data_IF_558276855634
#
_entry.id   IF_558276855634
#
_cell.length_a   1.000
_cell.length_b   1.000
_cell.length_c   1.000
_cell.angle_alpha   90.00
_cell.angle_beta   90.00
_cell.angle_gamma   90.00
#
_symmetry.space_group_name_H-M   'P 1'
#
loop_
_entity.id
_entity.type
_entity.pdbx_description
1 polymer ?
#
# COMPACT_ATOMS: atom_id res chain seq x y z
N UNK A 1 -17.97 -2.49 27.73
CA UNK A 1 -17.50 -3.46 26.60
C UNK A 1 -17.36 -2.68 25.64
N UNK A 2 -16.33 -2.89 25.23
CA UNK A 2 -15.73 -2.80 23.52
C UNK A 2 -15.52 -3.98 22.95
N UNK A 3 -16.31 -4.26 21.56
CA UNK A 3 -16.26 -5.13 20.33
C UNK A 3 -15.29 -5.18 20.17
N UNK A 4 -14.91 -6.72 20.64
CA UNK A 4 -13.92 -7.57 20.37
C UNK A 4 -14.06 -7.79 18.83
N UNK A 5 -13.07 -7.37 17.55
CA UNK A 5 -12.71 -7.78 16.05
C UNK A 5 -12.61 -8.60 15.92
N UNK A 6 -13.55 -9.73 15.28
CA UNK A 6 -13.40 -10.95 14.67
C UNK A 6 -12.27 -10.96 14.15
N UNK A 7 -11.30 -11.53 14.61
CA UNK A 7 -9.85 -11.95 13.63
C UNK A 7 -10.41 -13.10 13.01
N UNK A 8 -10.73 -13.05 11.52
CA UNK A 8 -11.07 -14.55 10.55
C UNK A 8 -9.42 -15.00 11.01
N UNK A 9 -9.80 -16.49 11.00
CA UNK A 9 -8.36 -17.06 11.81
C UNK A 9 -6.95 -16.99 10.71
N UNK A 10 -5.99 -17.23 11.12
CA UNK A 10 -4.85 -16.82 10.61
C UNK A 10 -4.42 -18.14 9.20
N UNK A 11 -5.36 -18.91 9.66
CA UNK A 11 -4.75 -20.20 9.11
C UNK A 11 -5.12 -20.63 7.26
N UNK A 12 -6.48 -19.59 6.81
CA UNK A 12 -6.83 -19.42 5.65
C UNK A 12 -5.91 -18.69 4.94
N UNK A 13 -5.62 -17.42 5.21
CA UNK A 13 -4.06 -16.86 4.37
C UNK A 13 -2.84 -16.83 4.52
N UNK A 14 -2.30 -18.08 5.64
CA UNK A 14 -1.43 -18.68 5.87
C UNK A 14 -0.90 -19.68 4.40
N UNK A 15 -2.44 -20.53 4.54
CA UNK A 15 -2.48 -21.40 3.30
C UNK A 15 -2.77 -21.36 1.82
N UNK A 16 -3.15 -20.57 1.54
CA UNK A 16 -3.39 -19.15 0.42
C UNK A 16 -2.16 -19.08 -0.05
N UNK A 17 -1.39 -18.30 0.89
CA UNK A 17 -0.37 -18.11 0.50
C UNK A 17 1.00 -18.96 1.00
N UNK A 18 0.99 -20.31 1.12
CA UNK A 18 1.54 -21.06 1.20
C UNK A 18 1.51 -21.95 -0.08
N UNK A 19 0.48 -22.43 -1.00
CA UNK A 19 -0.39 -22.90 -1.99
C UNK A 19 0.43 -21.78 -2.79
N UNK A 20 -0.11 -20.61 -2.93
CA UNK A 20 0.88 -19.73 -3.78
C UNK A 20 1.98 -19.77 -4.01
N UNK A 21 2.73 -19.39 -2.79
CA UNK A 21 4.04 -19.75 -2.67
C UNK A 21 4.55 -20.80 -3.21
N UNK A 22 4.03 -22.29 -3.37
CA UNK A 22 4.16 -23.17 -3.79
C UNK A 22 3.85 -23.51 -5.27
N UNK A 23 3.17 -23.16 -6.08
CA UNK A 23 3.09 -22.62 -7.22
C UNK A 23 3.70 -22.18 -8.08
N UNK A 24 4.20 -20.75 -7.31
CA UNK A 24 5.19 -20.27 -7.73
C UNK A 24 6.52 -20.40 -8.10
N UNK A 25 7.16 -21.55 -7.04
CA UNK A 25 8.27 -22.12 -6.51
C UNK A 25 8.31 -23.64 -7.20
N UNK A 26 7.40 -23.82 -7.56
CA UNK A 26 7.12 -25.39 -8.47
C UNK A 26 7.08 -24.87 -10.44
N UNK A 27 7.04 -23.71 -10.70
CA UNK A 27 7.37 -23.35 -11.56
C UNK A 27 8.76 -22.53 -12.06
N UNK A 28 9.49 -22.73 -10.96
CA UNK A 28 10.60 -22.20 -11.27
C UNK A 28 11.82 -23.59 -10.58
N UNK A 29 11.17 -24.45 -10.33
CA UNK A 29 11.96 -25.89 -10.06
C UNK A 29 12.11 -27.34 -11.22
N UNK A 30 11.43 -26.94 -12.22
CA UNK A 30 11.46 -27.38 -13.64
C UNK A 30 12.43 -27.07 -14.33
N UNK A 31 13.56 -27.84 -13.68
CA UNK A 31 15.10 -27.71 -15.41
C UNK A 31 14.86 -29.03 -15.75
N UNK A 32 13.89 -28.68 -17.36
CA UNK A 32 14.66 -29.33 -18.45
C UNK A 32 13.06 -29.34 -19.23
N UNK A 33 12.19 -28.33 -19.59
CA UNK A 33 12.35 -27.97 -20.61
C UNK A 33 11.55 -26.36 -20.37
N UNK A 34 12.62 -25.77 -20.50
CA UNK A 34 12.15 -24.16 -20.66
C UNK A 34 11.94 -23.33 -21.88
N UNK A 35 10.96 -23.46 -21.92
CA UNK A 35 10.39 -22.50 -22.97
C UNK A 35 8.95 -22.17 -23.02
N UNK A 36 7.88 -23.17 -22.33
CA UNK A 36 6.58 -23.21 -22.41
C UNK A 36 6.18 -22.38 -20.69
N UNK A 37 7.04 -22.95 -19.53
CA UNK A 37 5.35 -22.45 -18.10
C UNK A 37 6.23 -21.33 -17.87
N UNK A 38 7.50 -20.96 -18.51
CA UNK A 38 7.59 -19.44 -18.02
C UNK A 38 7.04 -18.60 -18.94
N UNK A 39 6.57 -18.72 -19.94
CA UNK A 39 5.96 -18.04 -20.69
C UNK A 39 4.47 -17.86 -20.00
N UNK A 40 3.92 -19.06 -19.62
CA UNK A 40 2.85 -19.31 -19.18
C UNK A 40 2.54 -18.40 -18.26
N UNK A 41 3.35 -18.52 -16.73
CA UNK A 41 3.46 -17.58 -15.68
C UNK A 41 3.51 -16.22 -15.85
N UNK A 42 4.35 -15.81 -17.08
CA UNK A 42 4.59 -14.39 -17.37
C UNK A 42 3.43 -14.00 -18.11
N UNK A 43 2.26 -14.75 -18.85
CA UNK A 43 0.87 -14.17 -19.65
C UNK A 43 -0.34 -14.23 -18.91
N UNK A 44 -0.08 -15.11 -17.67
CA UNK A 44 -1.18 -15.38 -16.86
C UNK A 44 -1.74 -14.46 -16.43
N UNK A 45 -2.59 -13.48 -16.20
CA UNK A 45 -3.23 -12.79 -15.39
C UNK A 45 -3.70 -13.10 -13.95
N UNK A 46 -3.20 -12.70 -13.15
CA UNK A 46 -3.95 -13.07 -11.36
C UNK A 46 -4.57 -11.70 -11.00
N UNK A 47 -4.71 -10.63 -11.32
CA UNK A 47 -5.64 -9.91 -10.77
C UNK A 47 -5.69 -9.04 -12.04
N UNK A 48 -6.79 -8.65 -12.19
CA UNK A 48 -7.60 -7.35 -13.27
C UNK A 48 -9.03 -6.53 -12.78
N UNK A 49 -8.90 -5.57 -12.53
CA UNK A 49 -9.73 -4.69 -12.13
C UNK A 49 -10.07 -3.33 -12.63
N UNK A 50 -10.97 -3.03 -13.40
CA UNK A 50 -11.11 -2.20 -14.48
C UNK A 50 -11.07 -0.70 -14.04
N UNK A 51 -11.69 -0.43 -12.92
CA UNK A 51 -12.22 1.01 -11.94
C UNK A 51 -11.08 1.73 -10.95
N UNK A 52 -10.98 2.43 -10.85
CA UNK A 52 -11.45 3.41 -11.66
C UNK A 52 -10.49 3.71 -12.98
N UNK A 53 -9.43 3.09 -13.49
CA UNK A 53 -8.22 2.79 -14.46
C UNK A 53 -8.26 1.32 -14.50
N UNK A 54 -8.43 1.31 -15.37
CA UNK A 54 -7.78 -0.69 -15.81
C UNK A 54 -6.89 -0.67 -15.18
N UNK A 55 -6.35 -1.98 -14.51
CA UNK A 55 -5.07 -2.81 -13.59
C UNK A 55 -5.34 -3.94 -14.29
N UNK A 56 -3.81 -4.28 -14.49
CA UNK A 56 -3.92 -5.78 -14.92
C UNK A 56 -2.47 -6.38 -14.16
N UNK A 57 -2.32 -7.27 -13.25
CA UNK A 57 -1.32 -7.81 -13.14
C UNK A 57 -0.90 -9.43 -12.81
N UNK A 58 0.30 -9.61 -14.00
CA UNK A 58 0.06 -11.45 -14.18
C UNK A 58 0.88 -11.61 -12.40
N UNK A 59 0.71 -12.95 -13.03
CA UNK A 59 1.18 -13.85 -11.48
C UNK A 59 2.91 -14.06 -11.08
N UNK A 60 4.01 -13.63 -12.40
CA UNK A 60 5.21 -13.51 -12.32
C UNK A 60 5.39 -12.40 -11.61
N UNK A 61 4.53 -11.02 -12.00
CA UNK A 61 4.66 -9.93 -11.70
C UNK A 61 4.34 -9.57 -10.04
N UNK A 62 3.25 -10.37 -9.71
CA UNK A 62 2.57 -10.57 -8.31
C UNK A 62 4.14 -11.39 -7.49
N UNK A 63 4.58 -12.79 -7.66
CA UNK A 63 5.69 -13.52 -7.27
C UNK A 63 6.86 -12.71 -7.06
N UNK A 64 7.65 -11.71 -8.29
CA UNK A 64 9.05 -11.10 -8.14
C UNK A 64 8.61 -9.76 -6.93
N UNK A 65 7.18 -9.21 -7.00
CA UNK A 65 7.33 -8.09 -5.94
C UNK A 65 6.82 -8.79 -4.67
N UNK A 66 6.10 -9.40 -4.14
CA UNK A 66 5.59 -9.92 -3.17
C UNK A 66 5.81 -11.23 -2.47
N UNK A 67 6.46 -11.66 -2.64
CA UNK A 67 6.86 -12.73 -2.36
C UNK A 67 8.59 -13.14 -2.22
N UNK A 68 9.24 -12.49 -3.35
CA UNK A 68 10.93 -12.91 -3.24
C UNK A 68 11.17 -11.37 -3.04
N UNK A 69 10.35 -9.79 -2.37
CA UNK A 69 10.66 -9.36 -2.07
C UNK A 69 11.18 -7.55 -3.26
N UNK A 70 11.16 -8.30 -3.83
CA UNK A 70 11.33 -6.79 -5.41
C UNK A 70 10.84 -5.65 -5.21
N UNK A 71 11.22 -4.56 -6.18
CA UNK A 71 10.46 -3.34 -5.91
C UNK A 71 8.87 -3.29 -6.61
N UNK A 72 8.26 -2.76 -5.85
CA UNK A 72 7.01 -2.33 -5.82
C UNK A 72 6.48 -1.39 -7.03
N UNK A 73 5.84 -1.90 -7.88
CA UNK A 73 5.50 -0.91 -9.30
C UNK A 73 4.38 -0.39 -9.21
N UNK A 74 4.15 0.65 -9.84
CA UNK A 74 2.80 1.53 -10.04
C UNK A 74 1.23 0.58 -9.89
N UNK A 75 1.30 -0.37 -10.79
CA UNK A 75 -0.07 -1.29 -11.32
C UNK A 75 -0.20 -2.05 -9.99
N UNK A 76 0.79 -2.42 -8.95
CA UNK A 76 0.38 -3.27 -8.29
C UNK A 76 0.30 -2.43 -6.59
N UNK A 77 0.81 -1.41 -6.82
CA UNK A 77 0.83 -0.35 -5.67
C UNK A 77 -0.91 0.09 -5.39
N UNK A 78 -1.08 1.08 -6.81
CA UNK A 78 -2.34 1.15 -7.38
C UNK A 78 -3.58 0.21 -6.92
N UNK A 79 -3.40 -0.89 -7.00
CA UNK A 79 -4.25 -1.95 -6.81
C UNK A 79 -4.25 -2.51 -5.31
N UNK A 80 -3.08 -2.16 -4.53
CA UNK A 80 -3.44 -2.34 -2.57
C UNK A 80 -4.40 -1.44 -2.30
N UNK A 81 -3.58 0.23 -3.11
CA UNK A 81 -4.62 1.40 -2.33
C UNK A 81 -5.57 1.32 -2.41
N UNK A 82 -6.41 0.30 -3.56
CA UNK A 82 -8.11 0.19 -4.06
C UNK A 82 -8.38 -0.63 -2.96
N UNK A 83 -7.56 -1.71 -2.29
CA UNK A 83 -7.87 -2.89 -1.72
C UNK A 83 -8.17 -2.30 -0.17
N UNK A 84 -7.10 -1.57 0.02
CA UNK A 84 -7.19 -0.49 1.15
C UNK A 84 -8.40 0.64 1.38
N UNK A 85 -8.34 0.91 0.53
CA UNK A 85 -10.02 1.81 0.23
C UNK A 85 -11.83 0.98 0.49
N UNK A 86 -11.27 -0.42 -0.29
CA UNK A 86 -12.30 -1.21 0.09
C UNK A 86 -12.51 -1.86 1.29
N UNK A 87 -11.50 -1.68 1.87
CA UNK A 87 -11.52 -2.39 3.72
C UNK A 87 -11.56 -1.16 4.39
N UNK A 88 -11.17 -0.26 4.28
CA UNK A 88 -11.67 0.91 5.27
C UNK A 88 -13.23 1.57 4.57
N UNK A 89 -14.09 0.95 3.58
CA UNK A 89 -15.04 1.36 3.18
C UNK A 89 -16.03 0.60 4.48
N UNK A 90 -15.44 -1.17 4.24
CA UNK A 90 -16.21 -2.22 5.04
C UNK A 90 -16.08 -2.23 6.47
N UNK A 91 -15.07 -1.67 7.10
CA UNK A 91 -14.74 -1.40 8.32
C UNK A 91 -15.85 0.07 8.79
N UNK A 92 -16.20 0.80 7.91
CA UNK A 92 -17.52 1.77 8.50
C UNK A 92 -18.42 1.85 7.88
N UNK A 93 -18.88 0.47 8.19
CA UNK A 93 -20.56 -0.10 8.92
C UNK A 93 -20.66 -0.04 10.21
N UNK A 94 -19.81 0.48 11.05
CA UNK A 94 -19.84 0.77 12.33
C UNK A 94 -20.84 1.75 13.20
N UNK A 95 -22.07 1.45 13.95
CA UNK A 95 -22.39 2.72 14.48
C UNK A 95 -21.58 3.60 15.36
N UNK A 96 -20.32 3.36 15.36
CA UNK A 96 -19.25 4.56 16.09
C UNK A 96 -18.85 5.58 15.63
N UNK A 97 -19.03 5.49 14.13
CA UNK A 97 -18.66 7.00 13.51
C UNK A 97 -17.30 7.37 13.33
N UNK A 98 -16.44 6.72 13.74
CA UNK A 98 -15.11 7.06 13.38
C UNK A 98 -14.69 6.79 12.06
N UNK A 99 -15.30 7.36 11.02
CA UNK A 99 -14.99 7.66 9.41
C UNK A 99 -13.19 7.52 9.60
N UNK A 100 -12.45 7.31 9.07
CA UNK A 100 -11.00 7.11 9.01
C UNK A 100 -10.62 8.03 7.76
N UNK A 101 -11.17 7.42 6.50
CA UNK A 101 -11.40 8.16 4.98
C UNK A 101 -12.32 7.87 3.92
N UNK A 102 -12.65 9.13 3.50
CA UNK A 102 -13.59 9.59 2.38
C UNK A 102 -14.78 9.45 2.51
N UNK A 103 -16.16 10.54 1.73
CA UNK A 103 -16.27 11.97 1.36
C UNK A 103 -15.78 13.13 2.47
N UNK A 104 -15.27 13.99 1.89
CA UNK A 104 -14.77 15.45 2.58
C UNK A 104 -15.47 16.07 3.18
N UNK A 105 -15.26 16.15 4.84
CA UNK A 105 -15.30 17.03 5.83
C UNK A 105 -13.79 17.33 6.35
N UNK A 106 -13.65 18.57 7.65
CA UNK A 106 -12.25 19.25 7.68
C UNK A 106 -11.37 18.00 8.32
N UNK A 107 -11.57 16.93 8.96
CA UNK A 107 -11.26 15.73 9.46
C UNK A 107 -10.03 14.65 9.01
N UNK A 108 -9.88 14.70 7.59
CA UNK A 108 -9.47 14.00 6.95
C UNK A 108 -8.04 13.97 6.65
N UNK A 109 -7.60 12.47 6.73
CA UNK A 109 -5.98 12.71 5.62
C UNK A 109 -5.69 12.00 4.98
N UNK A 110 -5.07 12.59 3.72
CA UNK A 110 -5.62 12.32 2.47
C UNK A 110 -3.49 11.72 2.33
N UNK A 111 -3.47 10.13 1.85
CA UNK A 111 -2.43 9.70 2.45
C UNK A 111 -1.55 8.79 0.44
N UNK A 112 -0.73 8.92 0.05
CA UNK A 112 -0.26 9.13 -1.26
C UNK A 112 1.10 8.66 -0.81
N UNK A 113 1.10 6.63 -1.51
CA UNK A 113 2.51 6.48 -1.10
C UNK A 113 3.28 7.41 -3.10
N UNK A 114 4.29 7.71 -2.78
CA UNK A 114 5.02 8.53 -3.46
C UNK A 114 6.26 7.58 -3.97
N UNK A 115 6.81 7.42 -5.40
CA UNK A 115 7.75 6.96 -5.98
C UNK A 115 8.57 7.88 -6.46
N UNK A 116 9.69 7.95 -5.63
CA UNK A 116 10.85 9.01 -6.04
C UNK A 116 11.36 8.07 -7.68
N UNK A 117 12.58 9.30 -8.07
CA UNK A 117 13.29 9.10 -9.38
C UNK A 117 14.59 8.38 -8.08
N UNK A 118 14.97 6.79 -8.99
CA UNK A 118 15.52 6.01 -8.39
C UNK A 118 15.11 4.50 -7.81
N UNK A 119 13.64 4.57 -7.74
CA UNK A 119 12.98 3.48 -7.67
C UNK A 119 12.77 2.94 -5.94
N UNK A 120 12.90 4.42 -5.06
CA UNK A 120 12.48 4.07 -3.62
C UNK A 120 11.32 4.84 -3.69
N UNK A 121 10.49 4.48 -2.60
CA UNK A 121 8.63 4.66 -2.59
C UNK A 121 9.10 5.50 -0.84
N UNK A 122 7.89 6.31 -0.49
CA UNK A 122 8.34 7.42 0.43
C UNK A 122 6.41 7.49 0.41
N UNK A 123 5.91 7.86 2.19
CA UNK A 123 4.56 7.81 2.12
C UNK A 123 4.25 9.88 2.88
N UNK A 124 3.50 10.18 1.75
CA UNK A 124 3.05 11.73 1.44
C UNK A 124 1.68 11.47 2.69
N UNK A 125 1.26 12.22 3.56
CA UNK A 125 0.18 12.45 4.16
C UNK A 125 -0.45 13.91 4.68
N UNK A 126 -1.05 13.88 4.34
CA UNK A 126 -2.32 15.46 4.49
C UNK A 126 -2.89 15.20 5.36
N UNK A 127 -2.68 15.86 6.30
CA UNK A 127 -3.61 15.93 7.54
C UNK A 127 -4.06 17.49 7.66
N UNK A 128 -5.56 17.45 7.13
CA UNK A 128 -5.98 18.21 6.89
C UNK A 128 -6.86 19.26 8.19
N UNK A 129 -7.43 18.59 9.18
CA UNK A 129 -7.07 19.23 10.22
C UNK A 129 -5.92 19.99 10.76
N UNK A 130 -4.58 19.57 10.98
CA UNK A 130 -3.67 20.08 11.65
C UNK A 130 -3.20 21.30 10.32
N UNK A 131 -3.58 21.17 9.12
CA UNK A 131 -2.96 22.38 8.37
C UNK A 131 -1.18 21.61 7.72
N UNK A 132 -0.84 20.06 8.01
CA UNK A 132 0.17 19.56 7.81
C UNK A 132 0.45 18.57 7.27
N UNK A 133 1.73 18.73 6.24
CA UNK A 133 2.22 17.13 5.76
C UNK A 133 2.84 16.77 6.28
N UNK A 134 2.86 15.29 6.59
CA UNK A 134 3.86 14.31 6.92
C UNK A 134 4.52 13.83 5.80
N UNK A 135 5.76 13.56 5.68
CA UNK A 135 7.18 13.30 5.09
C UNK A 135 7.50 12.03 5.78
N UNK A 136 7.35 10.69 5.24
CA UNK A 136 8.30 9.42 5.48
C UNK A 136 8.92 8.63 4.65
N UNK A 137 10.01 8.83 4.85
CA UNK A 137 11.03 8.08 3.91
C UNK A 137 11.74 6.76 4.69
N UNK A 138 11.14 5.80 4.46
CA UNK A 138 11.27 3.96 4.91
C UNK A 138 13.15 4.01 4.65
N UNK A 139 13.63 4.89 3.64
CA UNK A 139 14.77 4.35 3.67
C UNK A 139 16.03 5.07 4.49
N UNK A 140 15.52 6.53 4.70
CA UNK A 140 16.18 7.30 5.58
C UNK A 140 15.73 7.47 6.99
N UNK A 141 15.42 6.36 7.80
CA UNK A 141 14.52 6.72 9.33
C UNK A 141 15.97 6.15 9.90
N UNK A 142 17.56 6.21 9.69
CA UNK A 142 18.46 6.34 10.34
C UNK A 142 19.18 7.59 10.46
N UNK A 143 18.88 8.70 9.75
CA UNK A 143 19.23 9.67 9.09
C UNK A 143 18.81 10.86 9.50
N UNK A 144 19.13 12.30 9.81
CA UNK A 144 18.95 13.16 10.64
C UNK A 144 17.76 13.62 9.90
N UNK A 145 16.65 14.81 10.08
CA UNK A 145 15.22 15.08 9.16
C UNK A 145 15.52 16.34 8.41
N UNK A 146 16.85 16.47 8.11
CA UNK A 146 17.91 17.62 7.23
C UNK A 146 17.49 16.95 6.12
N UNK A 147 17.93 15.53 6.05
CA UNK A 147 18.48 14.49 4.83
C UNK A 147 17.10 13.98 4.31
N UNK A 148 15.78 13.95 5.18
CA UNK A 148 14.57 13.99 4.78
C UNK A 148 13.68 15.06 3.85
N UNK A 149 14.11 16.23 4.37
CA UNK A 149 13.81 17.70 4.15
C UNK A 149 14.65 17.66 2.53
N UNK A 150 15.55 17.42 2.68
CA UNK A 150 16.49 18.29 1.62
C UNK A 150 15.99 17.06 -0.06
N UNK A 151 15.63 16.19 0.63
CA UNK A 151 15.57 14.80 -0.72
C UNK A 151 14.01 15.28 -1.11
N UNK A 152 13.10 15.49 0.01
CA UNK A 152 11.82 15.54 -0.76
C UNK A 152 11.30 17.16 -0.51
N UNK A 153 11.65 18.65 -0.17
CA UNK A 153 11.09 20.02 -0.01
C UNK A 153 10.41 20.06 -1.47
N UNK A 154 11.18 19.89 -2.69
CA UNK A 154 10.95 20.12 -3.76
C UNK A 154 9.60 19.49 -4.14
N UNK A 155 9.26 18.00 -4.09
CA UNK A 155 8.68 17.45 -4.79
C UNK A 155 7.47 17.75 -3.80
N UNK A 156 7.62 17.59 -2.45
CA UNK A 156 6.39 17.84 -1.74
C UNK A 156 5.66 18.98 -1.56
N UNK A 157 6.24 20.47 -1.75
CA UNK A 157 5.70 21.71 -2.34
C UNK A 157 5.27 21.63 -3.40
N UNK A 158 5.42 20.97 -4.92
CA UNK A 158 4.85 21.12 -5.80
C UNK A 158 3.49 20.14 -5.92
N UNK A 159 3.69 18.73 -5.26
CA UNK A 159 2.48 18.08 -5.30
C UNK A 159 1.18 18.62 -4.49
N UNK A 160 2.02 19.23 -2.70
CA UNK A 160 1.25 20.16 -2.24
C UNK A 160 0.15 21.10 -2.89
N UNK A 161 0.86 21.93 -3.56
CA UNK A 161 0.54 22.95 -4.22
C UNK A 161 -0.88 22.64 -5.32
N UNK A 162 0.17 21.58 -6.22
CA UNK A 162 -1.11 20.95 -7.36
C UNK A 162 -2.50 20.04 -6.81
N UNK A 163 -2.04 19.32 -5.46
CA UNK A 163 -3.64 18.90 -4.52
C UNK A 163 -4.41 20.05 -4.15
N UNK A 164 -3.69 21.37 -3.80
CA UNK A 164 -4.10 22.39 -3.15
C UNK A 164 -5.17 23.26 -3.92
N UNK A 165 -4.54 23.24 -4.68
CA UNK A 165 -5.14 24.04 -6.46
C UNK A 165 -6.23 23.19 -6.60
N UNK A 166 -6.16 21.92 -6.71
CA UNK A 166 -7.47 20.73 -7.53
C UNK A 166 -8.61 21.21 -6.00
N UNK A 167 -8.50 20.74 -5.14
CA UNK A 167 -9.13 20.89 -4.09
C UNK A 167 -10.18 22.48 -3.97
N UNK A 168 -9.41 23.61 -4.06
CA UNK A 168 -10.05 25.03 -4.18
C UNK A 168 -11.09 25.27 -5.41
N UNK A 169 -10.63 24.03 -6.47
CA UNK A 169 -11.21 24.50 -7.27
C UNK A 169 -12.29 23.62 -7.89
N UNK A 170 -12.41 22.46 -7.43
CA UNK A 170 -13.22 21.67 -7.49
C UNK A 170 -14.32 21.70 -5.86
N UNK A 171 -14.06 21.82 -4.93
CA UNK A 171 -14.86 21.49 -3.79
C UNK A 171 -14.68 23.18 -3.21
N UNK A 172 -16.02 23.66 -3.49
CA UNK A 172 -16.30 24.92 -2.55
C UNK A 172 -16.47 24.95 -1.16
N UNK A 173 -16.00 26.18 -0.40
CA UNK A 173 -15.93 26.10 1.14
C UNK A 173 -15.18 25.67 1.63
N UNK A 174 -14.00 25.23 0.81
CA UNK A 174 -12.55 25.01 0.93
C UNK A 174 -11.61 25.93 0.89
N UNK A 175 -11.50 27.40 1.18
CA UNK A 175 -10.77 28.26 0.67
C UNK A 175 -9.25 28.27 1.59
N UNK A 176 -8.63 26.83 1.39
CA UNK A 176 -7.48 26.70 1.86
C UNK A 176 -5.97 27.39 1.41
N UNK A 177 -5.86 28.34 2.13
CA UNK A 177 -4.14 28.60 1.40
C UNK A 177 -3.05 27.78 2.12
N UNK A 178 -2.46 27.15 0.86
CA UNK A 178 -1.37 26.67 1.07
C UNK A 178 -0.08 27.17 1.95
N UNK A 179 0.03 28.10 1.85
CA UNK A 179 1.38 29.04 3.29
C UNK A 179 1.21 29.07 4.42
N UNK A 180 -0.18 28.28 4.54
CA UNK A 180 -0.15 27.94 6.06
C UNK A 180 -0.23 26.35 7.07
N UNK A 181 0.24 26.15 5.86
CA UNK A 181 0.84 24.58 5.85
C UNK A 181 2.05 24.70 6.41
N UNK A 182 2.37 22.94 7.46
CA UNK A 182 3.75 22.93 7.83
C UNK A 182 4.12 21.80 7.47
N UNK A 183 5.63 21.47 6.75
CA UNK A 183 6.02 20.37 6.29
C UNK A 183 6.84 19.41 7.55
N UNK A 184 6.47 18.83 8.05
CA UNK A 184 7.47 17.88 8.89
C UNK A 184 7.59 16.25 8.29
N UNK A 185 8.77 16.05 8.34
CA UNK A 185 9.80 15.33 8.71
C UNK A 185 10.13 14.27 9.53
N UNK A 186 10.01 13.35 9.50
CA UNK A 186 9.92 11.79 10.34
C UNK A 186 11.27 11.02 9.79
N UNK A 187 11.91 10.98 10.63
CA UNK A 187 13.04 9.90 11.32
C UNK A 187 13.36 9.14 12.95
N UNK A 188 13.28 7.91 12.41
CA UNK A 188 13.58 7.55 14.09
C UNK A 188 12.24 6.98 14.37
N UNK A 189 11.18 6.71 13.93
CA UNK A 189 9.53 6.03 14.05
C UNK A 189 9.69 4.57 13.65
N UNK A 190 11.00 4.37 12.68
CA UNK A 190 10.86 2.78 12.36
C UNK A 190 11.99 2.12 12.12
N UNK A 191 12.37 0.74 12.08
CA UNK A 191 13.64 0.42 11.56
C UNK A 191 13.74 1.01 9.87
N UNK A 192 15.32 1.27 9.58
CA UNK A 192 15.32 1.62 8.52
C UNK A 192 15.25 0.76 7.36
N UNK A 193 14.96 0.99 6.11
CA UNK A 193 14.47 -0.01 4.79
C UNK A 193 15.35 0.05 4.14
N UNK A 194 15.68 -0.99 2.91
CA UNK A 194 16.45 -1.23 1.94
C UNK A 194 15.76 -0.61 1.13
N UNK A 195 16.13 0.08 0.02
CA UNK A 195 15.28 0.39 -1.39
C UNK A 195 14.30 -0.49 -1.69
N UNK A 196 14.34 -1.59 -2.07
CA UNK A 196 13.79 -2.83 -2.35
C UNK A 196 12.50 -2.98 -1.47
N UNK A 197 12.24 -2.64 -0.63
CA UNK A 197 11.27 -2.87 0.56
C UNK A 197 10.68 -1.80 0.40
N UNK A 198 10.99 -0.43 0.24
CA UNK A 198 10.17 1.23 0.76
C UNK A 198 9.10 0.40 0.40
N UNK A 199 8.84 0.35 -0.90
CA UNK A 199 7.22 0.13 -1.04
C UNK A 199 6.09 -0.68 -0.01
N UNK A 200 6.48 -1.78 0.23
CA UNK A 200 5.74 -2.19 1.31
C UNK A 200 5.88 -1.14 2.77
N UNK A 201 7.53 -0.66 3.01
CA UNK A 201 7.19 0.36 4.16
C UNK A 201 6.31 1.33 3.98
N UNK A 202 6.36 1.96 2.88
CA UNK A 202 5.55 2.96 2.45
C UNK A 202 3.59 1.87 2.40
N UNK A 203 3.56 1.37 2.52
CA UNK A 203 1.96 0.87 2.47
C UNK A 203 1.79 0.84 4.25
N UNK A 204 2.77 -0.09 4.58
CA UNK A 204 2.57 -0.37 6.50
C UNK A 204 2.48 1.00 6.65
N UNK A 205 3.56 2.07 6.43
CA UNK A 205 2.76 3.47 7.02
C UNK A 205 1.89 4.28 6.74
N UNK A 206 1.06 3.92 5.63
CA UNK A 206 0.15 4.21 4.95
C UNK A 206 -1.20 3.54 6.04
N UNK A 207 -1.42 2.20 6.52
CA UNK A 207 -1.51 1.44 7.77
C UNK A 207 -1.91 2.07 8.77
N UNK A 208 -0.54 2.41 9.44
CA UNK A 208 -0.40 2.30 11.09
C UNK A 208 -0.17 3.98 10.89
N UNK A 209 0.78 4.78 10.33
CA UNK A 209 0.95 5.95 10.62
C UNK A 209 -0.72 6.76 11.62
N UNK A 210 0.00 7.71 12.60
CA UNK A 210 -1.25 8.23 13.54
C UNK A 210 -0.16 9.44 13.87
N UNK A 211 -0.49 10.45 14.11
CA UNK A 211 -0.24 11.70 15.12
C UNK A 211 1.36 11.42 15.25
N UNK A 212 1.96 11.47 14.06
CA UNK A 212 3.42 11.80 14.01
C UNK A 212 4.39 10.28 14.57
N UNK A 213 3.74 9.47 14.85
CA UNK A 213 4.27 8.04 14.93
C UNK A 213 3.39 6.62 14.56
N UNK A 214 3.82 5.39 14.43
CA UNK A 214 3.08 4.22 14.16
C UNK A 214 2.36 3.64 15.25
N UNK A 215 1.53 3.08 15.03
CA UNK A 215 0.26 2.80 15.87
C UNK A 215 0.57 1.36 16.14
N UNK A 216 0.98 0.23 15.28
CA UNK A 216 1.94 -0.94 15.57
C UNK A 216 3.57 -0.93 15.38
N UNK A 217 4.49 -0.53 16.36
CA UNK A 217 5.71 -1.35 15.85
C UNK A 217 6.46 -2.20 14.79
N UNK A 218 6.94 -1.30 13.97
CA UNK A 218 7.27 -2.00 12.62
C UNK A 218 8.71 -3.12 13.18
N UNK A 219 8.85 -4.40 13.47
CA UNK A 219 9.86 -5.32 13.64
C UNK A 219 10.15 -5.76 12.29
N UNK A 220 11.19 -7.12 12.53
CA UNK A 220 11.71 -7.58 11.14
C UNK A 220 10.32 -8.59 10.90
N UNK A 221 9.07 -8.97 11.40
CA UNK A 221 8.29 -9.82 11.08
C UNK A 221 7.61 -9.15 10.44
N UNK A 222 7.07 -7.98 10.82
CA UNK A 222 5.82 -7.38 10.30
C UNK A 222 5.83 -7.08 8.93
N UNK A 223 6.62 -6.82 7.75
CA UNK A 223 7.13 -6.49 6.67
C UNK A 223 6.71 -7.64 6.13
N UNK A 224 7.04 -9.18 6.49
CA UNK A 224 6.69 -10.74 5.79
C UNK A 224 5.31 -10.85 6.21
N UNK A 225 4.98 -10.50 7.23
CA UNK A 225 3.30 -10.87 7.61
C UNK A 225 2.17 -10.11 6.81
N UNK A 226 3.05 -8.53 6.34
CA UNK A 226 2.06 -7.41 5.66
C UNK A 226 2.11 -8.13 4.05
N UNK A 227 3.13 -8.69 3.85
CA UNK A 227 3.03 -9.67 2.26
C UNK A 227 2.13 -10.21 1.87
N UNK A 228 2.21 -11.18 2.87
CA UNK A 228 1.23 -12.36 3.06
C UNK A 228 -0.07 -12.09 2.77
N UNK A 229 -0.39 -11.38 3.85
CA UNK A 229 -2.04 -10.28 4.00
C UNK A 229 -2.08 -9.97 3.00
N UNK A 230 -1.33 -8.90 2.30
CA UNK A 230 -1.54 -8.14 1.29
C UNK A 230 -1.78 -9.64 0.01
N UNK A 231 -1.46 -10.25 -0.23
CA UNK A 231 -1.65 -11.21 -1.38
C UNK A 231 -2.71 -11.65 -1.17
N UNK A 232 -3.09 -12.77 0.28
CA UNK A 232 -4.40 -13.12 0.13
C UNK A 232 -5.56 -11.86 -0.51
N UNK A 233 -5.37 -11.06 0.20
CA UNK A 233 -6.33 -9.91 0.65
C UNK A 233 -6.52 -9.37 -0.88
N UNK A 234 -5.33 -9.26 -1.83
CA UNK A 234 -5.22 -8.73 -3.23
C UNK A 234 -5.55 -9.93 -4.21
N UNK A 235 -5.78 -10.89 -3.91
CA UNK A 235 -6.54 -12.37 -4.45
C UNK A 235 -7.84 -12.32 -4.97
N UNK A 236 -8.41 -11.82 -3.32
CA UNK A 236 -9.75 -12.11 -2.84
C UNK A 236 -10.57 -10.55 -3.15
N UNK A 237 -9.98 -9.96 -3.34
CA UNK A 237 -10.18 -8.57 -3.92
C UNK A 237 -11.95 -8.38 -4.41
N UNK A 238 -12.47 -7.81 -3.93
CA UNK A 238 -13.85 -7.47 -4.74
C UNK A 238 -13.86 -6.68 -5.97
N UNK A 239 -14.38 -7.42 -6.93
CA UNK A 239 -13.85 -6.74 -8.93
C UNK A 239 -12.55 -7.50 -9.07
N UNK A 240 -11.92 -8.21 -8.35
CA UNK A 240 -10.98 -8.84 -9.28
C UNK A 240 -11.49 -10.03 -10.11
N UNK A 241 -11.59 -9.82 -11.30
CA UNK A 241 -12.09 -11.04 -12.48
C UNK A 241 -11.09 -11.64 -13.07
N UNK A 242 -10.02 -11.80 -12.62
CA UNK A 242 -9.17 -12.72 -12.99
C UNK A 242 -9.62 -13.97 -12.47
N UNK A 243 -9.29 -14.98 -13.80
CA UNK A 243 -10.12 -16.66 -13.46
C UNK A 243 -8.12 -17.34 -12.37
N UNK A 244 -8.36 -17.34 -11.46
CA UNK A 244 -7.35 -18.12 -10.28
C UNK A 244 -7.09 -19.37 -11.01
N UNK A 245 -5.83 -20.17 -10.52
CA UNK A 245 -6.05 -21.40 -10.95
C UNK A 245 -6.89 -22.09 -9.88
N UNK A 246 -7.36 -23.53 -10.39
CA UNK A 246 -8.46 -23.85 -9.98
C UNK A 246 -7.69 -24.39 -8.11
N UNK A 247 -6.59 -24.56 -7.98
CA UNK A 247 -5.81 -25.06 -6.58
C UNK A 247 -5.72 -23.74 -5.84
N UNK A 248 -5.60 -22.67 -6.62
CA UNK A 248 -5.78 -21.67 -5.65
C UNK A 248 -6.76 -21.42 -5.13
N UNK A 249 -8.14 -21.09 -5.81
CA UNK A 249 -9.17 -20.95 -6.05
C UNK A 249 -9.84 -21.44 -4.64
N UNK A 250 -9.59 -23.08 -4.41
CA UNK A 250 -10.11 -24.04 -3.63
C UNK A 250 -9.56 -23.72 -2.13
N UNK A 251 -8.76 -22.34 -1.99
CA UNK A 251 -8.19 -22.05 -0.77
C UNK A 251 -8.92 -20.90 -0.19
N UNK A 252 -9.77 -19.85 -1.41
CA UNK A 252 -10.24 -18.91 -0.76
C UNK A 252 -12.13 -18.73 -0.82
N UNK A 253 -12.23 -20.26 -0.99
CA UNK A 253 -13.72 -20.50 -1.07
C UNK A 253 -13.79 -20.79 0.91
#
# INVERSE_FOLDING_TARGET
>A
MAPTAHHRPLNSSAQVTAAVHHELDQGASATLDQSNDDNLAVVTVWFKHDKPTPIEISAMKLKMQVTHGGNLCMDLCSAFIRLYQQLDAKMNTNPSGQRWRHFFPPQFALIAPVELAGGTWSCYIWDMEKRQMHILDPVLQQRVTYNVSAKHHRTATMIHAGLLTCINKFFGGWDINPNEWMFSYYTGISPRSKSRNSGFYTLYYSREFHDGKLQRSLDSGSITALRKDLLYQHLTMEGNYAELPSHIARYLE
#
